data_IF_066683488529
#
_entry.id   IF_066683488529
#
_cell.length_a   1.000
_cell.length_b   1.000
_cell.length_c   1.000
_cell.angle_alpha   90.00
_cell.angle_beta   90.00
_cell.angle_gamma   90.00
#
_symmetry.space_group_name_H-M   'P 1'
#
loop_
_entity.id
_entity.type
_entity.pdbx_description
1 polymer ?
#
# COMPACT_ATOMS: atom_id res chain seq x y z
N UNK A 1 -4.14 -24.88 22.57
CA UNK A 1 -4.51 -24.79 21.53
C UNK A 1 -3.50 -24.65 20.34
N UNK A 2 -3.13 -25.67 19.29
CA UNK A 2 -2.20 -25.51 18.72
C UNK A 2 -2.13 -23.81 17.89
N UNK A 3 -0.76 -23.20 17.85
CA UNK A 3 -1.13 -21.73 16.87
C UNK A 3 -1.52 -22.60 15.37
N UNK A 4 -2.47 -21.47 14.83
CA UNK A 4 -3.26 -21.59 13.13
C UNK A 4 -1.86 -21.15 12.62
N UNK A 5 -1.19 -19.43 12.93
CA UNK A 5 0.15 -19.09 12.32
C UNK A 5 0.59 -18.48 13.34
N UNK A 6 2.25 -18.39 13.46
CA UNK A 6 3.14 -17.53 14.12
C UNK A 6 3.93 -16.47 13.54
N UNK A 7 3.93 -15.50 13.49
CA UNK A 7 5.16 -13.83 12.65
C UNK A 7 5.95 -13.44 13.60
N UNK A 8 7.31 -13.27 13.18
CA UNK A 8 8.08 -12.15 14.10
C UNK A 8 8.64 -11.19 12.85
N UNK A 9 8.94 -9.98 13.41
CA UNK A 9 9.31 -9.15 12.46
C UNK A 9 10.19 -8.22 13.30
N UNK A 10 11.27 -7.99 12.95
CA UNK A 10 12.12 -7.43 13.19
C UNK A 10 11.91 -6.39 13.54
N UNK A 11 11.71 -5.90 11.87
CA UNK A 11 11.86 -4.18 12.16
C UNK A 11 10.16 -4.15 12.03
N UNK A 12 9.62 -3.18 12.31
CA UNK A 12 8.35 -3.46 11.76
C UNK A 12 7.70 -2.09 10.95
N UNK A 13 9.20 -0.82 10.57
CA UNK A 13 8.49 0.13 10.44
C UNK A 13 8.07 0.05 9.18
N UNK A 14 8.17 -0.63 7.89
CA UNK A 14 7.71 -0.50 6.77
C UNK A 14 5.79 -0.78 6.92
N UNK A 15 5.51 -2.07 8.32
CA UNK A 15 4.29 -2.12 8.26
C UNK A 15 3.78 -0.69 8.92
N UNK A 16 4.43 -0.28 9.89
CA UNK A 16 3.50 0.74 10.66
C UNK A 16 3.11 2.05 9.36
N UNK A 17 3.97 2.05 8.40
CA UNK A 17 3.63 3.26 7.39
C UNK A 17 2.54 2.68 6.34
N UNK A 18 1.86 1.45 6.10
CA UNK A 18 1.38 0.38 5.57
C UNK A 18 -0.15 0.53 6.60
N UNK A 19 0.32 0.38 7.85
CA UNK A 19 -1.00 0.63 8.68
C UNK A 19 -1.60 1.97 9.05
N UNK A 20 -0.87 2.91 8.40
CA UNK A 20 -0.97 4.36 8.53
C UNK A 20 -1.93 4.92 7.09
N UNK A 21 -1.38 4.32 5.80
CA UNK A 21 -2.17 4.44 5.34
C UNK A 21 -3.45 3.51 5.42
N UNK A 22 -3.32 2.11 5.80
CA UNK A 22 -5.09 1.95 6.23
C UNK A 22 -5.84 2.30 6.82
N UNK A 23 -5.08 3.14 7.76
CA UNK A 23 -6.51 3.82 8.61
C UNK A 23 -6.83 5.27 7.90
N UNK A 24 -6.01 6.05 6.63
CA UNK A 24 -6.64 6.93 6.18
C UNK A 24 -8.12 6.45 5.28
N UNK A 25 -7.75 5.08 4.67
CA UNK A 25 -8.87 4.74 4.05
C UNK A 25 -9.91 4.74 4.31
N UNK A 26 -11.29 4.49 4.06
CA UNK A 26 -12.94 4.51 4.16
C UNK A 26 -13.54 3.31 4.13
N UNK A 27 -12.60 2.25 4.77
CA UNK A 27 -13.15 0.79 4.69
C UNK A 27 -13.27 0.39 6.24
N UNK A 28 -14.14 -0.17 6.52
CA UNK A 28 -14.35 -0.51 8.31
C UNK A 28 -13.53 -1.45 8.25
N UNK A 29 -13.25 -2.76 7.55
CA UNK A 29 -12.36 -4.04 7.46
C UNK A 29 -11.23 -3.81 7.04
N UNK A 30 -10.24 -4.83 7.05
CA UNK A 30 -9.52 -5.73 6.72
C UNK A 30 -9.12 -6.80 6.81
N UNK A 31 -9.10 -7.41 5.40
CA UNK A 31 -9.15 -9.06 5.15
C UNK A 31 -7.50 -8.90 5.06
N UNK A 32 -7.20 -10.41 5.92
CA UNK A 32 -5.73 -11.06 6.38
C UNK A 32 -6.19 -12.24 5.74
N UNK A 33 -4.55 -12.89 4.97
CA UNK A 33 -4.67 -14.09 4.41
C UNK A 33 -3.41 -14.62 5.16
N UNK A 34 -3.48 -15.79 6.39
CA UNK A 34 -2.26 -16.33 6.71
C UNK A 34 -2.18 -17.43 6.29
N UNK A 35 -0.83 -17.52 5.25
CA UNK A 35 -0.98 -18.73 4.61
C UNK A 35 0.55 -19.28 4.48
N UNK A 36 0.99 -20.34 3.76
CA UNK A 36 2.01 -21.20 4.46
C UNK A 36 3.19 -20.43 3.50
N UNK A 37 3.26 -19.80 2.76
CA UNK A 37 4.15 -18.95 2.14
C UNK A 37 4.21 -17.38 2.49
N UNK A 38 3.62 -16.65 2.90
CA UNK A 38 3.66 -15.52 3.10
C UNK A 38 2.25 -14.85 3.85
N UNK A 39 2.12 -13.46 4.12
CA UNK A 39 0.99 -12.85 5.03
C UNK A 39 0.41 -12.13 3.74
N UNK A 40 -0.73 -11.68 3.46
CA UNK A 40 -1.17 -10.94 2.52
C UNK A 40 -2.91 -10.08 2.97
N UNK A 41 -2.45 -9.19 2.99
CA UNK A 41 -3.47 -7.84 3.28
C UNK A 41 -4.15 -7.38 2.01
N UNK A 42 -5.64 -7.02 2.44
CA UNK A 42 -6.53 -6.41 1.24
C UNK A 42 -7.25 -5.45 2.54
N UNK A 43 -7.25 -4.06 1.96
CA UNK A 43 -8.21 -2.70 2.36
C UNK A 43 -8.33 -1.68 1.49
N UNK A 44 -9.89 -1.72 1.40
CA UNK A 44 -10.37 -0.46 -0.15
C UNK A 44 -11.19 -0.28 0.23
N UNK A 45 -11.56 0.70 -0.14
CA UNK A 45 -13.05 1.68 -0.38
C UNK A 45 -13.28 1.45 -2.00
N UNK A 46 -14.40 2.09 -3.00
CA UNK A 46 -14.74 2.51 -3.73
C UNK A 46 -13.63 3.01 -4.83
N UNK A 47 -12.85 3.99 -3.88
CA UNK A 47 -12.02 5.12 -4.20
C UNK A 47 -10.47 4.33 -4.87
N UNK A 48 -10.03 3.59 -3.64
CA UNK A 48 -8.55 2.77 -3.70
C UNK A 48 -8.96 1.58 -2.88
N UNK A 49 -8.14 0.85 -3.53
CA UNK A 49 -7.89 -0.39 -2.88
C UNK A 49 -6.22 -0.46 -3.07
N UNK A 50 -6.10 -0.57 -1.31
CA UNK A 50 -4.45 -1.84 -1.36
C UNK A 50 -4.43 -3.22 -0.85
N UNK A 51 -3.63 -3.63 -2.05
CA UNK A 51 -2.83 -4.91 -1.51
C UNK A 51 -1.48 -5.50 -1.20
N UNK A 52 -1.61 -6.16 0.06
CA UNK A 52 0.17 -5.88 0.32
C UNK A 52 0.08 -7.59 0.13
N UNK A 53 1.52 -7.86 -0.24
CA UNK A 53 2.04 -9.60 -0.24
C UNK A 53 3.76 -9.29 0.63
N UNK A 54 3.24 -10.13 1.42
CA UNK A 54 4.60 -9.86 2.40
C UNK A 54 4.86 -11.51 2.13
N UNK A 55 6.17 -11.96 1.69
CA UNK A 55 6.37 -13.42 1.81
C UNK A 55 7.54 -13.50 2.84
N UNK A 56 6.96 -15.04 3.32
CA UNK A 56 7.27 -15.74 4.59
C UNK A 56 8.82 -15.29 5.27
N UNK A 57 9.94 -15.48 4.27
CA UNK A 57 11.44 -14.65 4.46
C UNK A 57 11.63 -13.57 5.16
N UNK A 58 10.15 -12.64 4.79
CA UNK A 58 10.32 -11.77 5.34
C UNK A 58 10.35 -11.52 6.95
N UNK A 59 10.04 -12.66 7.50
CA UNK A 59 9.87 -12.56 9.03
C UNK A 59 10.71 -13.85 9.62
N UNK A 60 11.65 -12.89 11.03
CA UNK A 60 12.66 -13.83 11.37
C UNK A 60 11.96 -15.23 12.07
N UNK A 61 10.70 -15.44 12.60
CA UNK A 61 10.01 -16.26 12.88
C UNK A 61 8.78 -16.69 11.98
N UNK A 62 8.27 -17.73 11.52
CA UNK A 62 7.33 -18.03 10.30
C UNK A 62 6.83 -19.43 10.54
N UNK A 63 5.76 -19.83 11.36
CA UNK A 63 4.47 -20.99 11.34
C UNK A 63 3.18 -20.59 10.97
N UNK A 64 2.97 -20.94 9.53
CA UNK A 64 1.69 -21.25 9.52
C UNK A 64 1.20 -22.65 8.85
N UNK A 65 0.22 -23.42 9.62
CA UNK A 65 -0.24 -24.75 9.24
C UNK A 65 -0.81 -24.45 8.30
N UNK A 66 -1.82 -23.86 8.28
CA UNK A 66 -2.76 -23.89 6.63
C UNK A 66 -3.16 -22.33 6.41
N UNK A 67 -3.98 -22.22 5.36
CA UNK A 67 -4.20 -20.53 4.92
C UNK A 67 -5.72 -20.85 5.54
N UNK A 68 -5.98 -19.27 6.18
CA UNK A 68 -7.16 -18.68 6.09
C UNK A 68 -6.90 -16.98 5.99
N UNK A 69 -8.41 -17.03 5.68
CA UNK A 69 -9.00 -15.67 5.68
C UNK A 69 -9.45 -15.05 6.93
N UNK A 70 -8.80 -14.01 7.11
CA UNK A 70 -9.52 -13.40 8.75
C UNK A 70 -9.99 -12.00 8.35
N UNK A 71 -11.00 -11.58 8.63
CA UNK A 71 -11.54 -10.53 8.65
C UNK A 71 -11.24 -9.92 9.87
N UNK A 72 -11.32 -8.51 10.07
CA UNK A 72 -10.68 -7.81 10.43
C UNK A 72 -11.42 -6.15 10.73
N UNK A 73 -11.73 -5.32 12.45
CA UNK A 73 -12.28 -4.37 12.41
C UNK A 73 -11.21 -3.62 12.09
N UNK A 74 -10.75 -2.72 10.93
CA UNK A 74 -9.15 -1.65 10.92
C UNK A 74 -9.21 -1.27 11.55
N UNK A 75 -9.99 -0.24 11.93
CA UNK A 75 -9.48 1.30 13.06
C UNK A 75 -8.73 0.78 14.36
N UNK A 76 -9.36 -0.51 14.76
CA UNK A 76 -8.20 -1.09 15.88
C UNK A 76 -6.69 -1.91 15.91
N UNK A 77 -6.63 -2.21 14.61
CA UNK A 77 -5.66 -3.21 14.33
C UNK A 77 -4.77 -1.50 14.22
N UNK A 78 -5.15 -1.11 13.56
CA UNK A 78 -4.10 0.32 12.90
C UNK A 78 -4.07 1.42 13.85
N UNK A 79 -4.72 1.60 14.89
CA UNK A 79 -4.51 1.81 15.79
C UNK A 79 -3.69 1.86 17.22
N UNK A 80 -3.60 0.47 16.92
CA UNK A 80 -2.59 -0.29 17.84
C UNK A 80 -1.08 -0.33 17.41
N UNK A 81 -0.99 -0.53 16.13
CA UNK A 81 0.44 -0.61 15.22
C UNK A 81 0.97 0.51 15.32
N UNK A 82 0.04 1.78 15.22
CA UNK A 82 0.49 3.23 14.81
C UNK A 82 0.86 4.05 15.94
N UNK A 83 0.42 3.36 17.33
CA UNK A 83 0.55 3.94 18.91
C UNK A 83 1.74 3.31 19.67
N UNK A 84 1.67 2.15 18.93
CA UNK A 84 2.85 1.50 19.97
C UNK A 84 3.88 0.99 19.44
N UNK A 85 4.10 0.74 18.10
CA UNK A 85 5.42 0.55 16.81
C UNK A 85 6.25 1.91 17.11
N UNK A 86 7.18 1.65 17.09
CA UNK A 86 8.03 3.15 16.56
C UNK A 86 8.72 2.65 15.40
N UNK A 87 9.86 3.35 14.97
CA UNK A 87 10.98 3.19 14.39
C UNK A 87 11.86 2.22 15.05
N UNK A 88 12.35 0.90 14.69
CA UNK A 88 12.90 0.03 15.02
C UNK A 88 12.36 -1.45 15.81
N UNK A 89 11.00 -0.80 16.10
CA UNK A 89 10.28 -1.53 16.80
C UNK A 89 10.38 -3.04 16.38
N UNK A 90 10.24 -4.55 17.22
CA UNK A 90 9.58 -5.59 16.67
C UNK A 90 8.28 -5.77 16.90
N UNK A 91 7.78 -6.61 16.08
CA UNK A 91 5.94 -7.13 15.95
C UNK A 91 6.09 -8.43 16.05
N UNK A 92 5.55 -9.07 16.78
CA UNK A 92 5.11 -10.53 16.72
C UNK A 92 3.59 -10.40 16.76
N UNK A 93 3.37 -11.42 15.91
CA UNK A 93 1.90 -11.64 15.10
C UNK A 93 1.19 -13.56 15.94
N UNK A 94 0.78 -13.44 16.71
CA UNK A 94 -0.29 -15.44 16.55
C UNK A 94 -1.23 -15.07 16.17
N UNK A 95 -2.24 -16.13 16.00
CA UNK A 95 -3.13 -16.76 15.57
C UNK A 95 -3.38 -18.09 16.24
N UNK A 96 -4.37 -17.69 17.43
CA UNK A 96 -4.92 -18.67 17.82
C UNK A 96 -6.56 -19.13 17.99
N UNK A 97 -7.29 -19.59 17.29
CA UNK A 97 -8.56 -19.52 17.05
C UNK A 97 -9.09 -18.08 16.42
N UNK A 98 -10.18 -17.50 17.28
CA UNK A 98 -10.59 -16.31 16.14
C UNK A 98 -10.08 -15.35 16.78
N UNK A 99 -8.23 -15.57 17.59
CA UNK A 99 -7.63 -14.40 18.11
C UNK A 99 -6.42 -14.20 17.95
N UNK A 100 -6.35 -12.92 17.25
CA UNK A 100 -5.14 -12.54 16.73
C UNK A 100 -3.87 -11.28 18.43
N UNK A 101 -3.21 -12.13 18.84
CA UNK A 101 -2.33 -11.92 19.71
C UNK A 101 -1.01 -10.75 18.50
N UNK A 102 -1.02 -9.44 19.34
CA UNK A 102 -0.19 -8.36 18.97
C UNK A 102 0.86 -8.45 20.08
N UNK A 103 2.26 -8.84 19.90
CA UNK A 103 3.19 -8.14 20.78
C UNK A 103 3.96 -7.29 19.96
N UNK A 104 4.36 -5.70 20.23
CA UNK A 104 5.18 -5.31 19.76
C UNK A 104 6.52 -5.42 21.07
N UNK A 105 7.60 -4.72 20.12
CA UNK A 105 8.72 -4.98 21.43
C UNK A 105 9.55 -3.47 20.83
N UNK A 106 9.66 -2.58 21.54
CA UNK A 106 10.21 -1.16 21.42
C UNK A 106 11.43 -1.19 21.80
N UNK A 107 12.64 -0.56 21.31
CA UNK A 107 14.24 -0.30 21.09
C UNK A 107 14.56 -0.15 22.61
N UNK A 108 13.88 0.32 23.45
CA UNK A 108 13.97 0.34 24.98
C UNK A 108 13.48 -0.58 25.56
N UNK A 109 13.28 -2.51 24.92
CA UNK A 109 12.77 -3.17 24.93
C UNK A 109 11.47 -3.14 25.93
N UNK A 110 10.79 -2.46 25.93
CA UNK A 110 9.37 -1.92 26.44
C UNK A 110 8.56 -2.93 25.25
N UNK A 111 7.57 -3.65 25.89
CA UNK A 111 6.91 -4.77 25.68
C UNK A 111 5.57 -4.28 25.53
N UNK A 112 4.66 -4.07 24.47
CA UNK A 112 3.39 -4.12 24.46
C UNK A 112 2.54 -4.79 23.79
N UNK A 113 1.49 -5.42 24.18
CA UNK A 113 0.67 -6.39 23.59
C UNK A 113 -1.11 -5.98 23.09
N UNK A 114 -1.75 -6.90 22.38
CA UNK A 114 -3.12 -6.39 22.47
C UNK A 114 -3.48 -7.71 21.97
N UNK A 115 -4.58 -8.12 21.89
CA UNK A 115 -5.53 -8.59 21.41
C UNK A 115 -7.13 -8.55 20.68
N UNK A 116 -6.74 -9.57 19.49
CA UNK A 116 -8.60 -8.98 18.77
C UNK A 116 -8.68 -10.37 18.30
N UNK A 117 -9.77 -10.08 18.09
CA UNK A 117 -11.33 -11.05 17.92
C UNK A 117 -10.95 -10.45 15.91
N UNK A 118 -11.19 -12.11 15.63
CA UNK A 118 -11.32 -11.62 14.19
C UNK A 118 -12.79 -12.50 13.79
N UNK A 119 -13.01 -12.31 12.36
CA UNK A 119 -14.18 -13.29 11.81
C UNK A 119 -13.43 -13.93 10.72
N UNK A 120 -13.32 -15.34 10.48
CA UNK A 120 -12.92 -16.61 9.69
C UNK A 120 -14.01 -15.81 8.34
N UNK A 121 -13.52 -15.26 6.89
CA UNK A 121 -14.40 -15.55 5.77
C UNK A 121 -14.23 -16.85 5.02
N UNK A 122 -15.21 -17.44 4.30
CA UNK A 122 -15.42 -18.78 3.51
C UNK A 122 -14.67 -18.56 2.23
N UNK A 123 -14.07 -17.08 1.56
CA UNK A 123 -13.99 -17.05 0.05
C UNK A 123 -12.71 -16.43 0.22
N UNK A 124 -11.50 -16.94 -0.66
CA UNK A 124 -10.56 -16.96 -0.86
C UNK A 124 -10.18 -15.09 -0.95
N UNK A 125 -9.00 -14.62 -0.35
CA UNK A 125 -8.23 -13.31 -0.91
C UNK A 125 -7.34 -13.20 -2.11
N UNK A 126 -8.39 -12.43 -2.81
CA UNK A 126 -8.11 -12.29 -4.20
C UNK A 126 -7.22 -10.87 -4.05
N UNK A 127 -5.69 -10.75 -4.30
CA UNK A 127 -5.62 -9.91 -4.68
C UNK A 127 -4.87 -8.84 -5.18
N UNK A 128 -4.59 -7.54 -5.24
CA UNK A 128 -4.21 -7.46 -6.62
C UNK A 128 -2.83 -8.06 -7.75
N UNK A 129 -3.29 -8.02 -9.03
CA UNK A 129 -1.62 -8.61 -9.33
C UNK A 129 -0.35 -7.72 -9.88
N UNK A 130 0.68 -7.87 -10.14
CA UNK A 130 1.45 -6.55 -10.50
C UNK A 130 1.02 -6.71 -11.57
N UNK A 131 1.10 -5.14 -12.28
CA UNK A 131 0.99 -4.75 -13.87
C UNK A 131 1.61 -5.49 -14.72
N UNK A 132 2.20 -6.25 -15.56
CA UNK A 132 3.54 -6.51 -16.45
C UNK A 132 3.27 -5.61 -17.52
N UNK A 133 1.74 -5.35 -17.91
CA UNK A 133 1.96 -4.55 -19.45
C UNK A 133 0.78 -3.07 -18.94
N UNK A 134 1.31 -1.59 -19.29
CA UNK A 134 0.85 -0.89 -19.60
C UNK A 134 0.82 -0.09 -20.77
N UNK A 135 0.61 0.84 -20.88
CA UNK A 135 0.25 1.37 -22.22
C UNK A 135 1.79 2.85 -21.84
N UNK A 136 2.00 3.29 -20.33
CA UNK A 136 2.94 3.90 -19.95
C UNK A 136 3.55 3.15 -18.29
N UNK A 137 4.83 2.86 -18.29
CA UNK A 137 5.40 2.65 -16.34
C UNK A 137 6.30 3.94 -16.80
N UNK A 138 5.96 4.37 -15.18
CA UNK A 138 6.74 5.63 -14.54
C UNK A 138 7.94 4.88 -12.98
N UNK A 139 8.90 5.05 -13.36
CA UNK A 139 9.57 4.80 -12.11
C UNK A 139 9.69 6.03 -11.63
N UNK A 140 9.99 5.98 -10.20
CA UNK A 140 9.87 7.28 -9.27
C UNK A 140 10.98 6.65 -7.94
N UNK A 141 11.74 7.45 -7.30
CA UNK A 141 12.37 7.41 -6.42
C UNK A 141 10.74 7.95 -5.18
N UNK A 142 10.49 7.11 -4.15
CA UNK A 142 8.99 7.30 -3.69
C UNK A 142 9.07 8.67 -3.19
N UNK A 143 10.27 9.50 -2.44
CA UNK A 143 10.40 10.84 -1.63
C UNK A 143 9.97 11.53 -2.80
N UNK A 144 10.15 11.25 -4.62
CA UNK A 144 10.10 12.35 -5.44
C UNK A 144 8.38 12.35 -5.58
N UNK A 145 7.92 11.05 -5.68
CA UNK A 145 6.08 10.82 -5.96
C UNK A 145 5.47 11.82 -5.22
N UNK A 146 5.90 11.57 -3.77
CA UNK A 146 5.48 12.15 -2.73
C UNK A 146 5.36 13.65 -2.95
N UNK A 147 6.62 14.32 -3.19
CA UNK A 147 6.85 15.66 -3.49
C UNK A 147 5.66 16.05 -4.64
N UNK A 148 5.83 15.64 -5.31
CA UNK A 148 4.94 15.69 -6.72
C UNK A 148 3.66 15.99 -6.39
N UNK A 149 3.08 14.70 -5.46
CA UNK A 149 1.43 14.83 -4.88
C UNK A 149 1.02 15.78 -3.76
N UNK A 150 2.20 16.17 -3.11
CA UNK A 150 1.92 17.38 -1.70
C UNK A 150 2.09 18.75 -2.78
N UNK A 151 2.72 18.73 -4.29
CA UNK A 151 2.42 19.92 -4.65
C UNK A 151 1.35 20.27 -4.97
N UNK A 152 0.94 19.24 -5.92
CA UNK A 152 -0.25 19.57 -6.60
C UNK A 152 -1.75 19.30 -5.28
N UNK A 153 -1.37 18.90 -4.53
CA UNK A 153 -2.45 19.22 -3.60
C UNK A 153 -2.40 20.36 -3.13
N UNK A 154 -1.49 21.47 -2.68
CA UNK A 154 -1.15 22.51 -2.22
C UNK A 154 -1.88 23.60 -3.52
N UNK A 155 -2.45 23.05 -4.39
CA UNK A 155 -3.23 24.10 -5.33
C UNK A 155 -4.33 24.22 -5.12
N UNK A 156 -5.33 23.45 -4.05
CA UNK A 156 -6.51 23.28 -3.82
C UNK A 156 -7.28 22.60 -4.97
N UNK A 157 -6.79 21.64 -5.63
CA UNK A 157 -7.12 20.98 -6.71
C UNK A 157 -7.76 19.88 -6.34
N UNK A 158 -9.45 19.21 -7.25
CA UNK A 158 -9.56 18.40 -6.75
C UNK A 158 -9.31 16.99 -7.58
N UNK A 159 -8.80 17.24 -8.54
CA UNK A 159 -8.21 15.77 -9.43
C UNK A 159 -6.66 16.41 -9.57
N UNK A 160 -5.81 15.00 -9.82
CA UNK A 160 -4.33 15.16 -10.60
C UNK A 160 -4.49 14.48 -11.96
N UNK A 161 -4.28 14.97 -12.68
CA UNK A 161 -3.81 14.22 -14.13
C UNK A 161 -2.54 13.91 -14.39
N UNK A 162 -2.21 12.52 -14.45
CA UNK A 162 -0.75 11.98 -15.10
C UNK A 162 -0.95 11.77 -16.86
N UNK A 163 0.25 12.54 -17.29
CA UNK A 163 -0.02 12.56 -19.11
C UNK A 163 1.22 12.13 -19.14
N UNK A 164 1.09 10.80 -19.78
CA UNK A 164 2.21 10.20 -20.24
C UNK A 164 2.63 10.91 -22.11
N UNK A 165 3.58 11.61 -23.03
CA UNK A 165 3.81 11.79 -24.17
C UNK A 165 4.61 10.57 -24.55
N UNK A 166 4.35 10.73 -25.70
CA UNK A 166 5.39 10.15 -26.83
C UNK A 166 6.73 10.54 -27.12
N UNK A 167 7.40 11.24 -26.65
CA UNK A 167 8.33 11.57 -26.66
C UNK A 167 8.85 11.01 -25.08
N UNK A 168 8.51 10.01 -24.31
CA UNK A 168 8.71 9.96 -23.19
C UNK A 168 8.79 10.48 -22.01
N UNK A 169 8.40 11.94 -22.37
CA UNK A 169 7.92 12.52 -20.86
C UNK A 169 6.66 12.16 -20.18
N UNK A 170 6.36 13.21 -19.21
CA UNK A 170 5.39 13.07 -18.41
C UNK A 170 4.81 14.10 -17.54
N UNK A 171 3.91 14.34 -17.86
CA UNK A 171 3.03 15.95 -16.83
C UNK A 171 2.56 15.40 -16.19
N UNK A 172 2.31 16.34 -15.14
CA UNK A 172 1.61 16.05 -13.67
C UNK A 172 0.74 17.52 -13.66
N UNK A 173 -0.74 16.96 -13.66
CA UNK A 173 -1.38 18.38 -14.06
C UNK A 173 -2.18 18.54 -12.93
N UNK A 174 -2.28 19.32 -12.21
CA UNK A 174 -3.10 20.14 -10.78
C UNK A 174 -4.31 20.85 -11.46
N UNK A 175 -4.50 21.40 -12.50
CA UNK A 175 -4.93 22.44 -12.99
C UNK A 175 -5.00 22.32 -14.56
N UNK A 176 -6.23 22.75 -15.50
CA UNK A 176 -6.42 22.81 -16.88
C UNK A 176 -5.86 24.26 -16.84
N UNK A 177 -5.27 25.46 -15.81
CA UNK A 177 -4.62 26.49 -16.27
C UNK A 177 -2.85 25.75 -16.08
N UNK A 178 -2.26 26.09 -17.39
CA UNK A 178 -0.62 26.07 -17.32
C UNK A 178 0.43 26.21 -16.19
N UNK A 179 0.18 26.67 -14.76
CA UNK A 179 1.22 27.21 -14.31
C UNK A 179 1.77 26.37 -13.34
N UNK A 180 1.31 24.76 -13.58
CA UNK A 180 2.08 24.24 -12.85
C UNK A 180 2.51 23.01 -13.85
N UNK A 181 3.13 23.17 -14.89
CA UNK A 181 4.30 23.09 -15.58
C UNK A 181 5.44 22.67 -15.27
N UNK A 182 5.73 21.55 -13.89
CA UNK A 182 6.29 21.07 -13.41
C UNK A 182 7.60 20.38 -14.25
N UNK A 183 7.97 21.10 -14.90
CA UNK A 183 9.27 21.07 -16.21
C UNK A 183 9.43 19.35 -15.95
N UNK A 184 8.76 18.43 -17.30
CA UNK A 184 9.48 17.58 -17.74
C UNK A 184 10.94 17.09 -16.79
N UNK A 185 11.08 16.39 -15.92
CA UNK A 185 11.59 15.44 -15.66
C UNK A 185 12.15 14.13 -16.73
N UNK A 186 13.04 14.11 -17.31
CA UNK A 186 13.32 12.72 -17.96
C UNK A 186 14.11 11.76 -17.16
N UNK A 187 13.22 10.80 -16.71
CA UNK A 187 13.78 9.58 -15.59
C UNK A 187 13.94 8.46 -16.69
N UNK A 188 15.35 8.26 -16.35
CA UNK A 188 15.79 6.94 -17.33
C UNK A 188 14.71 5.92 -16.94
N UNK A 189 14.62 5.06 -17.59
CA UNK A 189 13.23 4.26 -17.69
C UNK A 189 11.75 4.54 -17.66
N UNK A 190 11.36 5.56 -18.65
CA UNK A 190 9.96 5.48 -18.89
C UNK A 190 10.02 4.52 -20.17
N UNK A 191 9.48 3.64 -19.97
CA UNK A 191 8.37 2.13 -21.18
C UNK A 191 7.45 2.88 -21.06
N UNK A 192 7.14 4.28 -22.07
CA UNK A 192 5.75 5.11 -22.35
C UNK A 192 6.03 4.36 -23.77
N UNK A 193 5.19 3.58 -24.40
CA UNK A 193 4.19 2.79 -25.73
C UNK A 193 3.54 3.51 -26.25
N UNK A 194 2.68 4.19 -25.52
CA UNK A 194 1.63 5.47 -26.03
C UNK A 194 1.66 6.32 -25.40
N UNK A 195 1.00 7.49 -25.71
CA UNK A 195 0.63 8.53 -25.23
C UNK A 195 -0.64 8.67 -24.18
N UNK A 196 -0.68 8.61 -23.03
CA UNK A 196 -1.78 8.25 -22.12
C UNK A 196 -2.01 8.86 -21.07
N UNK A 197 -3.86 9.40 -20.60
CA UNK A 197 -4.05 10.44 -19.34
C UNK A 197 -4.64 9.41 -18.76
N UNK A 198 -4.42 9.77 -17.28
CA UNK A 198 -5.27 9.01 -16.14
C UNK A 198 -5.42 9.86 -15.43
N UNK A 199 -6.71 10.51 -14.55
CA UNK A 199 -7.14 11.62 -13.99
C UNK A 199 -7.66 11.07 -12.46
N UNK A 200 -6.75 11.26 -11.63
CA UNK A 200 -7.61 10.64 -9.94
C UNK A 200 -7.90 11.76 -8.78
N UNK A 201 -8.56 11.84 -8.28
CA UNK A 201 -8.90 12.59 -6.84
C UNK A 201 -7.77 12.70 -6.21
N UNK A 202 -7.23 13.78 -5.90
CA UNK A 202 -5.96 14.44 -5.40
C UNK A 202 -5.96 14.20 -3.90
N UNK A 203 -6.59 14.49 -3.36
CA UNK A 203 -7.28 13.55 -1.73
C UNK A 203 -6.92 12.22 -1.87
N UNK A 204 -7.51 11.27 -2.41
CA UNK A 204 -7.46 10.23 -2.62
C UNK A 204 -5.76 9.50 -2.76
N UNK A 205 -5.06 10.32 -3.94
CA UNK A 205 -3.80 10.15 -3.81
C UNK A 205 -3.00 10.54 -2.93
N UNK A 206 -3.31 11.60 -2.06
CA UNK A 206 -2.34 11.84 -0.58
C UNK A 206 -2.91 11.03 0.41
N UNK A 207 -3.76 10.34 0.41
CA UNK A 207 -4.33 9.15 1.41
C UNK A 207 -3.22 7.79 1.41
N UNK A 208 -3.49 7.56 0.51
CA UNK A 208 -2.85 6.28 -0.83
C UNK A 208 -1.13 5.97 -0.81
N UNK A 209 -0.63 7.18 -1.14
CA UNK A 209 1.21 7.58 -1.51
C UNK A 209 1.67 7.75 -0.21
N UNK A 210 2.71 6.61 0.23
CA UNK A 210 3.39 6.67 1.53
C UNK A 210 4.77 6.64 1.56
N UNK A 211 5.80 6.33 2.01
CA UNK A 211 6.57 6.20 1.97
C UNK A 211 7.41 4.40 2.03
N UNK A 212 6.78 3.60 1.84
CA UNK A 212 6.66 2.36 2.48
C UNK A 212 8.16 1.57 1.84
N UNK A 213 8.55 1.99 0.65
CA UNK A 213 9.89 1.65 -0.20
C UNK A 213 10.17 2.84 -0.80
N UNK A 214 11.75 1.81 -0.98
CA UNK A 214 12.71 3.19 -1.94
C UNK A 214 12.05 3.79 -3.35
N UNK A 215 11.44 2.86 -3.76
CA UNK A 215 11.12 3.01 -5.81
C UNK A 215 9.35 2.58 -5.63
N UNK A 216 8.43 3.62 -6.40
CA UNK A 216 7.22 3.40 -6.96
C UNK A 216 7.23 3.47 -8.28
N UNK A 217 6.15 2.67 -8.84
CA UNK A 217 6.10 2.40 -10.10
C UNK A 217 4.56 2.76 -10.23
N UNK A 218 4.46 3.81 -11.23
CA UNK A 218 3.26 4.03 -11.65
C UNK A 218 2.84 3.71 -13.04
N UNK A 219 1.64 2.86 -13.36
CA UNK A 219 1.12 2.02 -14.58
C UNK A 219 -0.11 2.86 -14.64
N UNK A 220 -0.10 3.69 -16.15
CA UNK A 220 -1.06 4.21 -16.56
C UNK A 220 -1.71 3.53 -18.03
N UNK A 221 -2.57 3.14 -17.47
CA UNK A 221 -3.26 2.52 -18.86
C UNK A 221 -4.75 3.30 -19.38
N UNK A 222 -5.21 3.19 -21.10
CA UNK A 222 -6.34 4.03 -20.92
C UNK A 222 -7.85 3.64 -20.47
N UNK A 223 -8.02 4.48 -19.88
CA UNK A 223 -9.54 3.75 -19.15
C UNK A 223 -9.89 2.96 -18.77
N UNK A 224 -7.87 3.28 -17.57
CA UNK A 224 -8.22 1.95 -16.27
C UNK A 224 -7.87 2.75 -15.24
N UNK A 225 -8.16 2.21 -14.13
CA UNK A 225 -7.71 2.89 -12.59
C UNK A 225 -6.40 3.03 -12.60
N UNK A 226 -5.50 3.66 -12.20
CA UNK A 226 -4.02 4.31 -11.86
C UNK A 226 -3.77 2.76 -10.75
N UNK A 227 -2.92 2.83 -11.20
CA UNK A 227 -1.83 1.65 -10.18
C UNK A 227 -1.14 2.02 -10.37
N UNK A 228 -0.26 1.94 -8.91
CA UNK A 228 1.10 2.58 -8.22
C UNK A 228 1.04 0.94 -7.72
N UNK A 229 2.49 0.40 -7.54
CA UNK A 229 3.11 -0.53 -7.26
C UNK A 229 4.86 0.19 -6.36
N UNK A 230 5.05 -0.74 -5.51
CA UNK A 230 5.89 -0.57 -4.81
C UNK A 230 6.59 -1.95 -4.55
N UNK A 231 7.73 -2.30 -4.70
CA UNK A 231 8.25 -3.79 -4.77
C UNK A 231 9.73 -4.24 -4.31
N UNK A 232 10.04 -4.69 -3.26
CA UNK A 232 11.33 -5.27 -3.19
C UNK A 232 11.50 -6.48 -3.06
N UNK A 233 12.55 -7.50 -2.72
CA UNK A 233 12.38 -8.80 -2.88
C UNK A 233 11.47 -9.43 -1.92
N UNK A 234 11.24 -9.33 -1.10
CA UNK A 234 10.05 -9.88 0.37
C UNK A 234 8.57 -8.96 0.14
N UNK A 235 8.38 -7.88 -0.38
CA UNK A 235 7.41 -7.49 -0.09
C UNK A 235 6.97 -6.69 -1.02
N UNK A 236 5.43 -7.02 -1.48
CA UNK A 236 4.64 -6.23 -2.71
C UNK A 236 3.51 -5.28 -1.95
N UNK A 237 3.66 -3.94 -2.58
CA UNK A 237 2.48 -2.75 -2.17
C UNK A 237 2.03 -2.77 -3.74
N UNK A 238 0.35 -3.00 -3.85
CA UNK A 238 -0.10 -2.36 -4.85
C UNK A 238 -1.09 -1.81 -4.76
N UNK A 239 -1.03 -0.61 -5.10
CA UNK A 239 -2.43 0.51 -5.04
C UNK A 239 -3.04 0.50 -6.45
N UNK A 240 -4.72 0.65 -6.38
CA UNK A 240 -5.79 0.52 -7.00
C UNK A 240 -6.68 2.06 -6.77
N UNK A 241 -6.09 3.49 -7.87
CA UNK A 241 -6.77 4.39 -7.27
C UNK A 241 -7.87 4.50 -8.20
N UNK A 242 -9.59 4.90 -8.40
CA UNK A 242 -10.28 4.91 -9.48
C UNK A 242 -9.87 5.98 -10.02
N UNK A 243 -10.32 5.98 -11.28
CA UNK A 243 -9.87 7.47 -12.09
C UNK A 243 -11.58 7.79 -12.04
N UNK A 244 -11.03 9.57 -11.75
CA UNK A 244 -11.78 10.17 -11.45
C UNK A 244 -13.00 10.57 -12.34
N UNK A 245 -14.29 10.63 -12.40
CA UNK A 245 -15.16 10.70 -13.12
C UNK A 245 -15.82 12.27 -13.12
N UNK A 246 -16.25 12.53 -14.39
CA UNK A 246 -16.35 13.69 -14.67
C UNK A 246 -17.64 14.91 -14.13
#
# INVERSE_FOLDING_TARGET
>A
MPHIFQGSIENATTFVELFRVFKKLEAETLSILFSTDGVYFKVGSQEAILSVAVEKEYFSHFVSSRNVVAVIKKAFLCDFLCSVSGVGSSLNITLTGETIKLTTIRPNNIKVSSKLNITYATNDLTLLEPKTRADATIAFATKDLISIIKTVSRLNQQTTTFKSKSDGSLEVIGSPTDVFKKSVQYFPGISSRKAVETKVMTDTLLKVVGPYLDEARLYLTKGESLRIQYRDALISIIIEVAEATD
#
